data_IF_078299146413
#
_entry.id   IF_078299146413
#
_cell.length_a   1.000
_cell.length_b   1.000
_cell.length_c   1.000
_cell.angle_alpha   90.00
_cell.angle_beta   90.00
_cell.angle_gamma   90.00
#
_symmetry.space_group_name_H-M   'P 1'
#
loop_
_entity.id
_entity.type
_entity.pdbx_description
1 polymer ?
#
# COMPACT_ATOMS: atom_id res chain seq x y z
N UNK A 1 35.94 7.50 9.53
CA UNK A 1 34.45 7.21 9.63
C UNK A 1 33.47 6.56 8.80
N UNK A 2 33.49 5.41 9.44
CA UNK A 2 32.70 4.44 8.50
C UNK A 2 31.32 4.80 8.67
N UNK A 3 30.49 5.63 7.72
CA UNK A 3 28.90 5.40 7.46
C UNK A 3 28.01 3.99 8.30
N UNK A 4 27.81 4.68 9.11
CA UNK A 4 26.63 3.26 9.66
C UNK A 4 25.55 3.26 8.93
N UNK A 5 25.84 1.77 7.98
CA UNK A 5 24.95 1.61 6.80
C UNK A 5 23.56 0.71 7.40
N UNK A 6 22.88 0.94 8.78
CA UNK A 6 22.25 -0.25 9.28
C UNK A 6 20.52 0.65 9.28
N UNK A 7 20.34 1.69 8.28
CA UNK A 7 19.02 2.09 8.38
C UNK A 7 18.14 1.89 7.29
N UNK A 8 18.38 1.62 5.85
CA UNK A 8 17.94 1.40 4.95
C UNK A 8 16.86 0.52 4.88
N UNK A 9 17.13 -0.53 5.85
CA UNK A 9 15.95 -1.72 6.03
C UNK A 9 14.56 -1.14 6.53
N UNK A 10 14.20 -0.18 6.62
CA UNK A 10 13.16 0.24 7.47
C UNK A 10 12.25 1.27 6.33
N UNK A 11 12.88 1.78 5.34
CA UNK A 11 11.80 2.77 4.82
C UNK A 11 11.49 2.26 3.33
N UNK A 12 10.09 2.02 3.54
CA UNK A 12 9.05 1.50 2.30
C UNK A 12 8.42 2.34 1.61
N UNK A 13 8.44 3.12 0.04
CA UNK A 13 7.90 3.96 -0.84
C UNK A 13 6.45 3.84 -1.13
N UNK A 14 5.11 4.18 -1.19
CA UNK A 14 4.16 4.35 -1.51
C UNK A 14 3.75 5.04 -3.11
N UNK A 15 2.34 4.97 -3.05
CA UNK A 15 2.08 6.03 -4.68
C UNK A 15 2.22 6.76 -4.28
N UNK A 16 1.35 7.52 -3.49
CA UNK A 16 2.11 8.85 -2.97
C UNK A 16 3.12 9.44 -2.95
N UNK A 17 3.93 9.08 -2.33
CA UNK A 17 5.32 9.73 -1.87
C UNK A 17 6.28 9.87 -3.33
N UNK A 18 5.27 9.62 -4.38
CA UNK A 18 5.91 9.39 -5.81
C UNK A 18 5.59 10.69 -6.64
N UNK A 19 6.21 11.15 -7.30
CA UNK A 19 5.95 12.38 -8.45
C UNK A 19 5.36 11.54 -9.79
N UNK A 20 4.43 12.11 -10.39
CA UNK A 20 4.06 11.34 -11.53
C UNK A 20 5.16 11.49 -12.74
N UNK A 21 5.23 10.89 -13.95
CA UNK A 21 6.09 11.27 -14.87
C UNK A 21 5.86 12.59 -15.37
N UNK A 22 4.90 13.32 -15.48
CA UNK A 22 4.82 14.55 -16.16
C UNK A 22 5.48 15.80 -15.26
N UNK A 23 5.97 15.61 -13.98
CA UNK A 23 6.61 16.60 -12.60
C UNK A 23 8.15 15.66 -12.63
N UNK A 24 8.42 14.77 -13.61
CA UNK A 24 9.56 14.14 -14.05
C UNK A 24 10.70 15.17 -14.87
N UNK A 25 11.88 15.68 -14.16
CA UNK A 25 12.60 16.55 -15.28
C UNK A 25 13.31 16.00 -16.60
N UNK A 26 12.60 16.66 -17.61
CA UNK A 26 13.29 16.23 -18.71
C UNK A 26 15.27 15.82 -18.82
N UNK A 27 15.14 14.90 -19.51
CA UNK A 27 17.09 14.29 -19.80
C UNK A 27 17.74 15.67 -20.17
N UNK A 28 16.90 16.27 -21.46
CA UNK A 28 17.70 17.11 -21.88
C UNK A 28 17.87 18.90 -21.04
N UNK A 29 16.58 19.10 -19.65
CA UNK A 29 17.26 19.95 -19.59
C UNK A 29 18.25 19.85 -18.15
N UNK A 30 19.23 18.72 -17.65
CA UNK A 30 20.36 18.21 -16.61
C UNK A 30 21.47 18.18 -17.68
N UNK A 31 22.39 18.73 -17.71
CA UNK A 31 23.80 18.27 -18.28
C UNK A 31 24.90 17.41 -16.98
N UNK A 32 24.39 17.59 -15.56
CA UNK A 32 25.21 17.18 -14.60
C UNK A 32 23.78 16.32 -13.59
N UNK A 33 24.31 15.31 -12.49
CA UNK A 33 23.89 14.46 -11.91
C UNK A 33 23.32 15.57 -10.83
N UNK A 34 21.90 15.59 -10.23
CA UNK A 34 21.72 16.69 -9.52
C UNK A 34 21.95 16.57 -7.69
N UNK A 35 22.53 15.09 -7.57
CA UNK A 35 23.12 14.73 -6.22
C UNK A 35 24.48 15.43 -6.15
N UNK A 36 25.41 14.40 -6.86
CA UNK A 36 26.90 14.60 -6.96
C UNK A 36 27.57 15.39 -8.09
N UNK A 37 26.93 16.18 -8.98
CA UNK A 37 27.37 16.71 -9.98
C UNK A 37 27.85 16.57 -10.94
N UNK A 38 28.11 15.51 -10.70
CA UNK A 38 28.99 14.74 -11.91
C UNK A 38 28.37 14.99 -13.81
N UNK A 39 29.04 15.01 -14.44
CA UNK A 39 28.43 15.43 -15.57
C UNK A 39 27.94 14.36 -16.52
N UNK A 40 27.04 14.54 -16.92
CA UNK A 40 26.44 13.09 -17.96
C UNK A 40 27.65 13.22 -19.22
N UNK A 41 27.82 12.29 -19.76
CA UNK A 41 28.79 11.61 -20.81
C UNK A 41 27.44 11.11 -22.15
N UNK A 42 27.91 9.60 -21.86
CA UNK A 42 26.74 8.79 -22.49
C UNK A 42 26.06 7.95 -22.09
N UNK A 43 24.55 8.44 -22.25
CA UNK A 43 23.57 7.60 -21.36
C UNK A 43 23.68 7.47 -19.36
N UNK A 44 22.62 6.83 -19.10
CA UNK A 44 22.97 6.49 -17.81
C UNK A 44 22.26 7.45 -17.18
N UNK A 45 21.41 8.74 -17.47
CA UNK A 45 20.60 9.34 -16.88
C UNK A 45 19.40 8.63 -16.18
N UNK A 46 18.91 8.75 -14.64
CA UNK A 46 18.53 8.19 -13.83
C UNK A 46 17.40 8.82 -13.52
N UNK A 47 15.79 8.76 -13.50
CA UNK A 47 15.22 9.89 -12.60
C UNK A 47 15.01 9.22 -11.48
N UNK A 48 14.63 10.09 -10.42
CA UNK A 48 14.31 9.55 -9.28
C UNK A 48 12.79 9.57 -9.17
N UNK A 49 12.19 8.57 -8.96
CA UNK A 49 11.04 8.31 -8.72
C UNK A 49 10.24 9.19 -7.62
N UNK A 50 10.88 9.78 -6.75
CA UNK A 50 10.05 10.35 -5.34
C UNK A 50 10.30 11.66 -5.67
N UNK A 51 10.98 12.59 -5.83
CA UNK A 51 11.31 13.96 -6.52
C UNK A 51 11.34 14.30 -7.96
N UNK A 52 11.74 13.25 -9.11
CA UNK A 52 12.03 13.46 -10.61
C UNK A 52 13.05 14.13 -10.84
N UNK A 53 13.81 14.28 -9.98
CA UNK A 53 15.11 14.81 -10.29
C UNK A 53 16.34 13.78 -11.52
N UNK A 54 17.34 14.31 -12.02
CA UNK A 54 18.24 13.39 -12.95
C UNK A 54 19.36 13.43 -12.19
N UNK A 55 19.74 12.02 -11.90
CA UNK A 55 20.73 11.34 -11.34
C UNK A 55 21.60 10.39 -12.14
N UNK A 56 22.33 10.08 -11.81
CA UNK A 56 23.74 9.16 -12.12
C UNK A 56 23.27 7.99 -11.51
N UNK A 57 23.81 6.32 -11.73
CA UNK A 57 23.39 5.18 -11.47
C UNK A 57 23.80 5.35 -9.76
N UNK A 58 25.34 5.43 -9.32
CA UNK A 58 25.74 5.68 -7.60
C UNK A 58 24.90 6.62 -6.95
N UNK A 59 24.24 7.83 -7.37
CA UNK A 59 23.03 8.10 -6.58
C UNK A 59 21.76 7.64 -6.62
N UNK A 60 21.52 6.65 -7.34
CA UNK A 60 20.41 6.19 -7.36
C UNK A 60 19.92 4.49 -7.34
N UNK A 61 20.19 4.56 -5.36
CA UNK A 61 19.82 3.15 -5.07
C UNK A 61 18.26 2.52 -5.38
N UNK A 62 18.14 1.50 -5.24
CA UNK A 62 16.98 0.77 -5.18
C UNK A 62 16.51 0.65 -4.02
N UNK A 63 15.07 1.54 -3.31
CA UNK A 63 14.86 1.37 -2.49
C UNK A 63 13.43 -0.14 -2.03
N UNK A 64 13.18 -0.30 -1.02
CA UNK A 64 11.56 -0.96 -0.82
C UNK A 64 10.37 0.18 -1.57
N UNK A 65 9.20 -0.63 -2.03
CA UNK A 65 8.38 0.29 -2.40
C UNK A 65 7.19 -0.47 -2.46
N UNK A 66 6.10 -0.44 -1.88
CA UNK A 66 4.43 -1.19 -2.06
C UNK A 66 3.50 -0.46 -3.02
N UNK A 67 3.69 -1.10 -4.28
CA UNK A 67 2.57 0.47 -4.98
C UNK A 67 0.76 -1.23 -5.39
N UNK A 68 0.17 -0.11 -5.24
CA UNK A 68 -1.33 -0.41 -6.18
C UNK A 68 -1.24 -1.14 -7.34
N UNK A 69 -1.73 -2.37 -7.32
CA UNK A 69 -2.10 -3.84 -8.18
C UNK A 69 -0.10 -4.30 -8.83
N UNK A 70 0.49 -3.69 -7.84
CA UNK A 70 1.71 -4.64 -8.13
C UNK A 70 2.25 -5.15 -6.65
N UNK A 71 2.40 -4.79 -5.75
CA UNK A 71 2.58 -5.20 -4.40
C UNK A 71 4.12 -4.66 -4.08
N UNK A 72 4.56 -5.02 -3.13
CA UNK A 72 6.05 -5.04 -3.20
C UNK A 72 7.44 -5.11 -4.20
N UNK A 73 7.72 -4.54 -4.35
CA UNK A 73 8.87 -4.38 -5.11
C UNK A 73 9.65 -3.20 -4.82
N UNK A 74 10.61 -2.66 -5.84
CA UNK A 74 11.89 -1.74 -5.52
C UNK A 74 11.91 -0.36 -6.80
N UNK A 75 12.22 0.60 -6.25
CA UNK A 75 12.17 1.84 -6.76
C UNK A 75 13.81 2.37 -6.96
N UNK A 76 13.76 3.23 -7.81
CA UNK A 76 15.17 4.21 -7.56
C UNK A 76 14.60 5.18 -7.33
N UNK A 77 15.23 5.92 -6.22
CA UNK A 77 15.43 6.91 -5.15
C UNK A 77 16.65 7.66 -5.04
N UNK A 78 16.61 8.85 -5.17
CA UNK A 78 18.09 9.33 -4.90
C UNK A 78 18.71 9.06 -3.35
N UNK A 79 19.94 9.66 -2.88
CA UNK A 79 20.42 9.24 -1.91
C UNK A 79 19.96 10.36 -1.19
N UNK A 80 19.55 11.47 -1.49
CA UNK A 80 19.11 13.05 -0.65
C UNK A 80 17.71 12.72 -0.55
N UNK A 81 17.00 11.83 -1.31
CA UNK A 81 15.47 11.59 -0.84
C UNK A 81 15.33 10.27 0.37
N UNK A 82 16.02 9.69 -0.23
CA UNK A 82 16.29 8.33 1.23
C UNK A 82 16.58 9.18 2.61
N UNK A 83 17.67 9.90 2.42
CA UNK A 83 18.28 10.83 3.48
C UNK A 83 17.60 11.09 4.43
N UNK A 84 16.47 11.88 3.57
CA UNK A 84 15.64 13.22 3.91
C UNK A 84 13.93 12.14 4.49
N UNK A 85 13.54 11.18 3.88
CA UNK A 85 12.34 10.26 4.96
C UNK A 85 12.68 9.52 5.54
N UNK A 86 14.24 9.02 5.92
CA UNK A 86 14.77 8.15 7.18
C UNK A 86 14.35 8.90 8.35
N UNK A 87 13.88 10.09 8.55
CA UNK A 87 13.79 10.94 9.44
C UNK A 87 12.22 11.33 9.76
N UNK A 88 11.46 10.25 9.53
CA UNK A 88 10.16 10.32 9.16
C UNK A 88 9.52 9.39 9.73
N UNK A 89 9.87 8.47 10.53
CA UNK A 89 8.97 7.21 11.06
C UNK A 89 7.59 7.33 12.40
N UNK A 90 6.59 7.02 11.97
CA UNK A 90 5.35 6.13 12.54
C UNK A 90 5.26 5.02 12.24
N UNK A 91 6.43 4.40 13.05
CA UNK A 91 5.70 2.63 13.20
C UNK A 91 4.57 1.95 11.84
N UNK A 92 4.98 0.81 11.37
CA UNK A 92 3.94 -0.37 10.89
C UNK A 92 5.32 -1.64 9.90
N UNK A 93 5.34 -2.72 10.88
CA UNK A 93 6.20 -3.29 10.65
C UNK A 93 5.36 -4.55 9.65
N UNK A 94 6.54 -5.19 8.52
CA UNK A 94 6.16 -6.29 7.83
C UNK A 94 5.39 -7.26 7.60
N UNK A 95 5.21 -7.62 6.37
CA UNK A 95 5.46 -9.40 6.25
C UNK A 95 4.76 -9.64 5.04
N UNK A 96 6.35 -10.23 4.03
CA UNK A 96 6.28 -11.39 3.48
C UNK A 96 6.89 -11.19 2.11
N UNK A 97 7.77 -12.53 1.49
CA UNK A 97 8.16 -12.77 0.61
C UNK A 97 8.02 -13.48 -0.67
N UNK A 98 9.01 -13.32 -1.82
CA UNK A 98 9.33 -14.36 -2.45
C UNK A 98 10.74 -13.98 -3.46
N UNK A 99 11.75 -14.94 -3.24
CA UNK A 99 12.75 -15.08 -3.65
C UNK A 99 12.71 -14.81 -5.53
N UNK A 100 12.86 -14.60 -6.22
CA UNK A 100 14.10 -14.97 -7.67
C UNK A 100 14.74 -14.10 -8.13
N UNK A 101 15.63 -14.34 -8.95
CA UNK A 101 17.40 -13.64 -9.23
C UNK A 101 16.87 -12.91 -9.79
N UNK A 102 15.99 -11.22 -9.98
CA UNK A 102 16.03 -10.36 -11.47
C UNK A 102 17.23 -9.88 -11.56
N UNK A 103 18.16 -9.99 -12.45
CA UNK A 103 18.76 -8.98 -13.25
C UNK A 103 18.97 -7.38 -13.63
N UNK A 104 19.58 -6.80 -12.62
CA UNK A 104 19.05 -5.58 -13.10
C UNK A 104 18.62 -4.40 -14.29
N UNK A 105 19.13 -5.34 -15.39
CA UNK A 105 18.58 -5.13 -16.40
C UNK A 105 16.74 -5.45 -16.91
N UNK A 106 16.52 -6.38 -15.82
CA UNK A 106 15.21 -6.93 -15.67
C UNK A 106 14.10 -6.14 -14.95
N UNK A 107 14.72 -5.59 -13.76
CA UNK A 107 14.21 -4.25 -12.87
C UNK A 107 14.23 -3.09 -13.70
N UNK A 108 14.79 -2.47 -14.07
CA UNK A 108 15.16 -1.34 -15.41
C UNK A 108 13.64 -1.64 -16.24
N UNK A 109 13.62 -3.13 -16.89
CA UNK A 109 12.69 -3.31 -17.80
C UNK A 109 11.45 -2.83 -17.39
N UNK A 110 10.74 -3.45 -16.18
CA UNK A 110 10.19 -4.16 -15.66
C UNK A 110 9.57 -2.39 -15.20
N UNK A 111 10.90 -1.36 -14.91
CA UNK A 111 10.41 -0.31 -14.20
C UNK A 111 9.88 0.54 -15.24
N UNK A 112 10.12 0.37 -16.55
CA UNK A 112 10.29 1.16 -17.78
C UNK A 112 8.64 0.75 -18.16
N UNK A 113 8.56 -0.69 -18.49
CA UNK A 113 7.10 -0.77 -18.99
C UNK A 113 5.93 -0.69 -18.15
N UNK A 114 5.88 -0.34 -16.82
CA UNK A 114 5.09 0.39 -15.79
C UNK A 114 4.69 1.79 -15.69
N UNK A 115 5.99 2.60 -16.05
CA UNK A 115 5.95 3.84 -16.57
C UNK A 115 5.75 4.84 -17.90
N UNK A 116 5.66 3.41 -18.57
CA UNK A 116 5.31 3.93 -20.74
C UNK A 116 4.37 3.72 -21.00
N UNK A 117 3.39 2.39 -20.23
CA UNK A 117 2.39 2.10 -20.82
C UNK A 117 1.68 1.83 -19.36
N UNK A 118 0.91 2.69 -18.43
CA UNK A 118 -0.27 2.83 -17.96
C UNK A 118 -1.87 2.21 -18.88
N UNK A 119 -1.88 1.46 -19.53
CA UNK A 119 -2.85 1.19 -19.96
C UNK A 119 -3.62 1.29 -19.55
N UNK A 120 -4.71 2.53 -19.74
CA UNK A 120 -5.44 2.84 -18.87
C UNK A 120 -6.04 2.35 -17.67
N UNK A 121 -6.99 1.15 -18.61
CA UNK A 121 -7.64 -0.39 -18.44
C UNK A 121 -7.02 -0.78 -17.27
N UNK A 122 -5.83 -1.11 -16.82
CA UNK A 122 -5.03 -1.88 -15.84
C UNK A 122 -5.29 -0.81 -14.35
N UNK A 123 -5.40 0.41 -14.75
CA UNK A 123 -5.26 1.30 -13.37
C UNK A 123 -6.94 1.72 -12.97
N UNK A 124 -7.70 1.40 -13.84
CA UNK A 124 -9.25 1.24 -13.95
C UNK A 124 -9.32 0.33 -13.09
N UNK A 125 -8.81 -1.12 -13.68
CA UNK A 125 -9.15 -2.28 -13.26
C UNK A 125 -8.96 -2.52 -11.66
N UNK A 126 -7.46 -1.86 -11.30
CA UNK A 126 -6.74 -2.02 -10.04
C UNK A 126 -7.54 -1.01 -9.00
N UNK A 127 -8.27 0.64 -9.33
CA UNK A 127 -9.09 1.14 -8.64
C UNK A 127 -10.49 0.64 -8.53
N UNK A 128 -10.62 0.26 -9.37
CA UNK A 128 -12.12 -0.90 -9.16
C UNK A 128 -12.04 -1.87 -8.60
N UNK A 129 -10.79 -2.76 -8.53
CA UNK A 129 -10.73 -3.64 -7.49
C UNK A 129 -10.50 -3.48 -6.43
N UNK A 130 -9.83 -2.27 -5.85
CA UNK A 130 -9.47 -1.79 -4.62
C UNK A 130 -10.91 -1.26 -4.22
N UNK A 131 -11.77 -0.92 -4.62
CA UNK A 131 -13.14 0.03 -3.99
C UNK A 131 -14.30 -1.08 -4.00
N UNK A 132 -13.96 -2.14 -5.05
CA UNK A 132 -14.97 -3.47 -4.68
C UNK A 132 -14.64 -3.93 -3.04
N UNK A 133 -12.97 -4.10 -2.97
CA UNK A 133 -12.24 -4.86 -1.74
C UNK A 133 -12.97 -3.84 0.02
N UNK A 134 -13.25 -2.57 -0.77
CA UNK A 134 -13.98 -1.89 0.35
C UNK A 134 -15.32 -1.43 0.29
N UNK A 135 -16.31 -1.96 -0.45
CA UNK A 135 -17.19 -2.11 0.02
C UNK A 135 -18.09 -3.65 0.63
N UNK A 136 -16.68 -4.61 0.37
CA UNK A 136 -16.87 -5.84 1.12
C UNK A 136 -16.47 -6.20 2.73
N UNK A 137 -15.70 -4.90 3.13
CA UNK A 137 -15.31 -4.81 4.82
C UNK A 137 -16.47 -3.74 5.07
N UNK A 138 -17.35 -2.92 4.46
CA UNK A 138 -18.10 -2.76 5.06
C UNK A 138 -19.36 -3.20 5.74
N UNK A 139 -19.92 -4.64 5.55
CA UNK A 139 -21.11 -5.27 5.95
C UNK A 139 -20.88 -5.79 6.93
N UNK A 140 -19.68 -6.13 8.03
CA UNK A 140 -19.50 -6.27 9.51
C UNK A 140 -19.58 -5.27 10.41
N UNK A 141 -20.55 -4.74 10.55
CA UNK A 141 -20.62 -3.92 11.95
C UNK A 141 -22.32 -3.93 11.89
N UNK A 142 -23.07 -4.59 11.93
CA UNK A 142 -24.46 -4.12 12.74
C UNK A 142 -25.07 -5.72 13.03
N UNK A 143 -24.06 -5.83 14.21
CA UNK A 143 -25.19 -6.51 15.86
C UNK A 143 -24.73 -6.68 16.69
N UNK A 144 -24.69 -6.00 17.51
CA UNK A 144 -24.95 -6.03 18.77
C UNK A 144 -24.91 -5.06 20.05
N UNK A 145 -26.32 -4.58 20.18
CA UNK A 145 -26.14 -3.66 20.59
C UNK A 145 -27.98 -3.59 21.82
N UNK A 146 -27.48 -4.90 22.64
CA UNK A 146 -28.88 -4.92 23.99
C UNK A 146 -27.91 -4.49 25.36
N UNK A 147 -28.02 -3.17 25.62
CA UNK A 147 -28.23 -2.83 27.28
C UNK A 147 -28.11 -3.60 28.24
N UNK A 148 -27.18 -2.85 28.90
CA UNK A 148 -27.16 -3.00 30.25
C UNK A 148 -28.06 -2.66 31.02
N UNK A 149 -28.80 -3.20 32.06
CA UNK A 149 -28.76 -2.28 33.37
C UNK A 149 -29.35 -3.35 34.70
N UNK A 150 -28.83 -3.88 35.54
CA UNK A 150 -29.21 -3.46 36.74
C UNK A 150 -29.26 -5.04 37.33
N UNK A 151 -28.58 -5.01 38.60
CA UNK A 151 -28.54 -5.90 39.32
C UNK A 151 -29.80 -6.21 40.41
N UNK A 152 -30.22 -7.25 41.21
CA UNK A 152 -30.07 -7.42 42.71
C UNK A 152 -30.98 -9.11 42.51
N UNK A 153 -30.55 -9.78 43.80
CA UNK A 153 -30.71 -10.83 44.58
C UNK A 153 -31.76 -11.50 45.20
N UNK A 154 -31.73 -12.46 44.45
CA UNK A 154 -33.10 -13.34 46.41
C UNK A 154 -34.04 -14.11 46.32
N UNK A 155 -34.00 -15.29 46.05
CA UNK A 155 -35.44 -15.92 46.99
C UNK A 155 -36.61 -16.51 45.98
N UNK A 156 -36.93 -17.57 45.89
CA UNK A 156 -38.12 -18.40 46.79
C UNK A 156 -39.36 -18.66 46.39
N UNK A 157 -39.87 -19.95 45.72
CA UNK A 157 -40.86 -20.70 45.50
C UNK A 157 -42.02 -20.31 45.56
N UNK A 158 -43.15 -21.14 44.99
CA UNK A 158 -44.58 -20.90 44.73
C UNK A 158 -45.77 -21.15 44.06
N UNK A 159 -45.55 -22.83 43.27
CA UNK A 159 -47.07 -22.93 43.10
C UNK A 159 -48.14 -22.52 42.03
N UNK A 160 -48.61 -23.23 41.34
CA UNK A 160 -49.73 -23.51 40.64
C UNK A 160 -50.82 -22.87 39.74
N UNK A 161 -50.94 -23.91 38.04
CA UNK A 161 -51.76 -23.81 37.74
C UNK A 161 -52.68 -23.10 36.72
N UNK A 162 -53.04 -23.33 35.24
CA UNK A 162 -54.25 -23.16 34.82
C UNK A 162 -54.38 -22.48 33.85
N UNK A 163 -54.72 -22.23 32.41
CA UNK A 163 -55.87 -23.03 31.43
C UNK A 163 -55.45 -22.75 30.11
N UNK A 164 -54.90 -23.25 29.34
CA UNK A 164 -56.31 -23.88 28.06
C UNK A 164 -57.12 -23.30 27.53
N UNK A 165 -56.77 -23.13 26.07
CA UNK A 165 -57.66 -23.09 24.94
C UNK A 165 -57.24 -23.35 23.72
N UNK A 166 -56.71 -24.00 22.64
CA UNK A 166 -58.04 -24.49 21.74
C UNK A 166 -57.69 -22.82 20.51
N UNK A 167 -58.02 -23.55 19.18
CA UNK A 167 -57.81 -24.44 17.78
C UNK A 167 -57.82 -23.51 17.00
N UNK A 168 -57.57 -24.90 15.93
CA UNK A 168 -58.00 -24.43 14.10
C UNK A 168 -56.36 -24.06 13.38
N UNK A 169 -56.10 -25.24 12.92
CA UNK A 169 -56.19 -26.28 11.79
C UNK A 169 -56.91 -25.62 10.29
N UNK A 170 -56.31 -26.18 9.51
CA UNK A 170 -56.66 -25.71 7.62
C UNK A 170 -56.29 -24.97 7.37
N UNK A 171 -55.29 -24.78 6.31
CA UNK A 171 -54.80 -25.88 4.88
C UNK A 171 -54.95 -24.82 3.60
N UNK A 172 -53.94 -25.46 3.14
CA UNK A 172 -53.31 -25.37 1.71
C UNK A 172 -54.80 -25.60 0.60
N UNK A 173 -54.52 -24.78 -0.28
CA UNK A 173 -55.03 -24.74 -1.74
C UNK A 173 -55.30 -23.47 -2.43
N UNK A 174 -54.42 -23.34 -3.49
CA UNK A 174 -54.23 -23.20 -4.77
C UNK A 174 -52.70 -23.40 -5.66
#
# INVERSE_FOLDING_TARGET
MASNNNNVHKLCYKYEHLKSKREWVEDKARAYCAVCTKKFFLGGKHHCRRCGEVICKNCAPFVPAVLPGLGRTKLRVCVKCVDQDHGKEEFLSESSSSSDEETEEELIKKSELMLFSPNAKVMERAYLKAEKLKSLYDDDDRTTTASVLSVDSVSSAGSTSSKKSRGGFFGRDI
#
